data_IF_169121939080
#
_entry.id   IF_169121939080
#
_cell.length_a   1.000
_cell.length_b   1.000
_cell.length_c   1.000
_cell.angle_alpha   90.00
_cell.angle_beta   90.00
_cell.angle_gamma   90.00
#
_symmetry.space_group_name_H-M   'P 1'
#
loop_
_entity.id
_entity.type
_entity.pdbx_description
1 polymer ?
#
# COMPACT_ATOMS: atom_id res chain seq x y z
N UNK A 1 5.21 -9.75 -2.62
CA UNK A 1 4.47 -10.41 -2.13
C UNK A 1 5.14 -11.19 -0.75
N UNK A 2 5.05 -12.62 -1.38
CA UNK A 2 6.28 -13.17 -0.27
C UNK A 2 7.23 -13.02 0.39
N UNK A 3 7.92 -11.95 -0.50
CA UNK A 3 9.12 -11.27 0.16
C UNK A 3 8.79 -10.39 1.58
N UNK A 4 7.90 -10.34 1.78
CA UNK A 4 7.05 -8.70 2.85
C UNK A 4 6.87 -9.26 3.70
N UNK A 5 7.84 -8.73 4.99
CA UNK A 5 7.12 -8.82 6.13
C UNK A 5 5.88 -8.71 6.91
N UNK A 6 5.04 -7.70 6.21
CA UNK A 6 3.67 -7.41 6.29
C UNK A 6 3.11 -7.17 4.66
N UNK A 7 1.78 -7.05 4.77
CA UNK A 7 1.10 -6.69 3.70
C UNK A 7 -0.42 -5.79 4.30
N UNK A 8 -0.28 -4.42 3.53
CA UNK A 8 -1.52 -3.71 3.82
C UNK A 8 -1.96 -3.00 2.81
N UNK A 9 -3.62 -3.37 2.68
CA UNK A 9 -4.43 -2.63 1.74
C UNK A 9 -5.12 -1.37 2.07
N UNK A 10 -4.85 -0.27 1.29
CA UNK A 10 -5.19 1.08 1.79
C UNK A 10 -6.91 0.82 1.21
N UNK A 11 -8.00 0.71 1.84
CA UNK A 11 -9.38 1.02 2.01
C UNK A 11 -10.05 0.45 0.23
N UNK A 12 -10.61 0.50 -0.50
CA UNK A 12 -10.54 0.61 -1.68
C UNK A 12 -9.57 -0.52 -2.67
N UNK A 13 -8.50 -0.12 -2.44
CA UNK A 13 -7.33 -1.48 -2.92
C UNK A 13 -7.54 -2.37 -2.79
N UNK A 14 -8.18 -3.04 -1.43
CA UNK A 14 -8.93 -4.38 -1.09
C UNK A 14 -9.82 -4.89 -2.55
N UNK A 15 -10.43 -3.86 -3.03
CA UNK A 15 -11.44 -4.49 -4.36
C UNK A 15 -11.00 -5.16 -5.57
N UNK A 16 -9.71 -4.02 -5.43
CA UNK A 16 -8.67 -3.97 -6.97
C UNK A 16 -8.14 -5.60 -6.51
N UNK A 17 -7.06 -5.43 -5.06
CA UNK A 17 -6.79 -7.05 -5.01
C UNK A 17 -7.41 -8.49 -5.31
N UNK A 18 -8.61 -8.64 -5.08
CA UNK A 18 -9.91 -9.22 -4.51
C UNK A 18 -9.93 -9.66 -6.33
N UNK A 19 -10.16 -8.92 -7.11
CA UNK A 19 -10.41 -8.78 -8.87
C UNK A 19 -9.33 -9.36 -9.63
N UNK A 20 -8.15 -9.23 -8.85
CA UNK A 20 -6.88 -9.61 -9.73
C UNK A 20 -6.25 -10.74 -9.80
N UNK A 21 -7.77 -11.95 -8.87
CA UNK A 21 -7.49 -13.44 -9.41
C UNK A 21 -8.90 -14.23 -10.58
N UNK A 22 -8.47 -14.64 -11.23
CA UNK A 22 -9.43 -16.01 -12.07
C UNK A 22 -9.93 -16.84 -11.13
N UNK A 23 -9.49 -17.41 -9.99
CA UNK A 23 -9.56 -18.22 -9.60
C UNK A 23 -9.21 -18.62 -8.22
N UNK A 24 -10.40 -18.92 -7.22
CA UNK A 24 -10.14 -18.49 -6.17
C UNK A 24 -9.11 -19.32 -5.36
N UNK A 25 -8.32 -20.59 -5.83
CA UNK A 25 -6.80 -20.87 -5.28
C UNK A 25 -6.24 -20.24 -5.36
N UNK A 26 -5.70 -19.17 -6.26
CA UNK A 26 -4.72 -17.69 -6.55
C UNK A 26 -5.51 -17.05 -5.53
N UNK A 27 -6.54 -16.63 -5.66
CA UNK A 27 -6.87 -15.28 -4.36
C UNK A 27 -6.90 -15.79 -3.16
N UNK A 28 -6.88 -16.73 -2.71
CA UNK A 28 -6.69 -17.59 -1.32
C UNK A 28 -5.13 -16.92 -0.56
N UNK A 29 -4.00 -16.98 -1.40
CA UNK A 29 -2.98 -16.81 -1.59
C UNK A 29 -2.43 -15.04 -1.18
N UNK A 30 -3.60 -14.30 -1.85
CA UNK A 30 -3.17 -13.22 -1.37
C UNK A 30 -4.18 -12.39 -0.25
N UNK A 31 -4.05 -12.62 0.61
CA UNK A 31 -4.63 -12.57 2.26
C UNK A 31 -3.43 -11.38 2.71
N UNK A 32 -3.52 -9.95 2.86
CA UNK A 32 -3.35 -9.11 3.57
C UNK A 32 -3.32 -9.11 5.23
N UNK A 33 -2.36 -8.74 6.09
CA UNK A 33 -2.56 -8.82 7.62
C UNK A 33 -3.62 -7.98 7.61
N UNK A 34 -3.30 -6.50 7.12
CA UNK A 34 -4.47 -5.37 7.59
C UNK A 34 -5.05 -4.79 6.40
N UNK A 35 -6.42 -4.46 6.63
CA UNK A 35 -6.85 -3.20 5.50
C UNK A 35 -7.06 -2.19 6.62
N UNK A 36 -6.54 -1.28 5.59
CA UNK A 36 -6.64 0.00 6.61
C UNK A 36 -7.14 1.56 5.88
N UNK A 37 -7.92 2.47 6.14
CA UNK A 37 -9.06 3.48 6.08
C UNK A 37 -10.15 3.70 6.45
N UNK A 38 -10.92 4.79 6.46
CA UNK A 38 -12.28 4.91 7.38
C UNK A 38 -13.23 3.63 6.15
N UNK A 39 -12.91 2.59 4.93
CA UNK A 39 -13.17 1.83 4.70
C UNK A 39 -14.74 1.84 3.88
N UNK A 40 -14.87 3.07 3.65
CA UNK A 40 -15.96 3.71 2.98
C UNK A 40 -15.90 3.02 1.47
N UNK A 41 -14.90 2.96 0.93
CA UNK A 41 -14.97 2.43 -0.96
C UNK A 41 -15.04 0.75 -0.42
N UNK A 42 -14.77 -0.38 0.48
CA UNK A 42 -14.55 -1.39 0.63
C UNK A 42 -16.07 -2.28 0.10
N UNK A 43 -16.11 -3.20 -0.69
CA UNK A 43 -17.27 -3.64 -0.99
C UNK A 43 -17.69 -5.08 0.27
N UNK A 44 -18.60 -4.75 0.66
CA UNK A 44 -18.86 -6.07 1.82
C UNK A 44 -18.56 -7.21 1.65
N UNK A 45 -19.02 -7.88 0.55
CA UNK A 45 -18.46 -9.18 0.08
C UNK A 45 -17.05 -9.46 0.39
N UNK A 46 -16.23 -8.83 -0.29
CA UNK A 46 -14.37 -8.62 -0.40
C UNK A 46 -14.40 -8.26 0.91
N UNK A 47 -14.76 -7.22 2.12
CA UNK A 47 -14.50 -7.26 3.41
C UNK A 47 -14.90 -8.59 4.27
N UNK A 48 -15.90 -9.38 3.79
CA UNK A 48 -15.89 -10.80 4.50
C UNK A 48 -15.15 -11.66 4.05
N UNK A 49 -15.10 -11.75 2.79
CA UNK A 49 -13.91 -12.53 2.46
C UNK A 49 -12.69 -12.59 3.52
N UNK A 50 -11.86 -11.68 3.29
CA UNK A 50 -10.95 -11.24 3.73
C UNK A 50 -10.62 -11.16 5.17
N UNK A 51 -12.04 -10.02 6.06
CA UNK A 51 -11.61 -10.62 7.43
C UNK A 51 -11.99 -12.30 7.53
N UNK A 52 -12.75 -12.99 7.13
CA UNK A 52 -13.14 -14.21 7.70
C UNK A 52 -11.45 -15.21 7.50
N UNK A 53 -10.81 -14.69 6.35
CA UNK A 53 -9.45 -15.41 6.37
C UNK A 53 -8.47 -14.55 7.15
N UNK A 54 -8.79 -13.90 8.06
CA UNK A 54 -7.56 -13.48 9.17
C UNK A 54 -7.24 -11.96 8.92
N UNK A 55 -7.42 -11.19 7.92
CA UNK A 55 -7.19 -9.75 7.46
C UNK A 55 -7.74 -9.42 8.87
N UNK A 56 -7.29 -7.82 9.27
CA UNK A 56 -7.28 -7.63 10.36
C UNK A 56 -8.44 -6.09 9.34
N UNK A 57 -9.28 -5.75 10.05
CA UNK A 57 -9.97 -4.50 9.55
C UNK A 57 -8.80 -2.83 10.56
N UNK A 58 -8.60 -2.22 10.33
CA UNK A 58 -7.58 -1.05 10.62
C UNK A 58 -9.01 0.15 10.09
N UNK A 59 -9.93 0.32 10.99
CA UNK A 59 -10.36 1.84 10.56
C UNK A 59 -9.64 3.29 11.18
N UNK A 60 -10.03 3.81 10.08
CA UNK A 60 -9.14 5.60 10.23
C UNK A 60 -10.02 6.33 9.49
N UNK A 61 -10.77 6.90 10.88
CA UNK A 61 -11.70 7.43 10.51
C UNK A 61 -11.47 9.16 10.17
N UNK A 62 -10.16 9.21 9.88
CA UNK A 62 -9.65 11.01 9.72
C UNK A 62 -9.66 11.13 8.39
N UNK A 63 -10.42 11.82 8.07
CA UNK A 63 -10.86 12.65 6.25
C UNK A 63 -9.37 13.66 5.97
N UNK A 64 -8.64 14.48 7.18
CA UNK A 64 -7.71 15.51 6.70
C UNK A 64 -6.37 14.41 5.80
N UNK A 65 -6.37 12.82 6.01
CA UNK A 65 -5.27 12.07 5.90
C UNK A 65 -5.66 11.24 4.73
N UNK A 66 -4.70 10.90 3.49
CA UNK A 66 -5.01 9.74 2.80
C UNK A 66 -4.77 8.48 2.73
N UNK A 67 -5.38 7.82 2.27
CA UNK A 67 -5.56 5.91 3.15
C UNK A 67 -3.44 5.86 2.63
N UNK A 68 -2.90 5.88 1.82
CA UNK A 68 -2.14 6.10 2.24
C UNK A 68 -0.87 6.61 3.16
N UNK A 69 -1.40 7.83 3.43
CA UNK A 69 -0.82 7.87 4.80
C UNK A 69 -1.37 7.34 6.22
N UNK A 70 -2.30 7.02 6.02
CA UNK A 70 -2.95 6.23 6.78
C UNK A 70 -2.04 4.75 6.85
N UNK A 71 -2.16 4.22 6.08
CA UNK A 71 -1.35 2.82 6.14
C UNK A 71 0.00 3.18 6.99
N UNK A 72 0.98 4.21 6.11
CA UNK A 72 1.91 4.56 6.67
C UNK A 72 2.17 5.01 7.77
N UNK A 73 1.14 5.62 9.02
CA UNK A 73 1.08 5.21 10.12
C UNK A 73 0.86 4.04 11.04
N UNK A 74 0.12 2.99 10.60
CA UNK A 74 -0.31 2.02 11.24
C UNK A 74 1.44 1.73 10.61
N UNK A 75 2.06 1.59 9.73
CA UNK A 75 3.16 0.56 9.37
C UNK A 75 4.25 1.11 11.02
N UNK A 76 4.30 2.49 11.13
CA UNK A 76 4.75 3.54 12.29
C UNK A 76 4.54 2.31 13.39
N UNK A 77 2.74 2.86 14.05
CA UNK A 77 2.49 1.71 14.63
C UNK A 77 3.17 0.83 15.56
N UNK A 78 3.19 0.13 14.40
CA UNK A 78 3.80 -1.58 14.52
C UNK A 78 5.20 -1.82 14.94
N UNK A 79 5.73 -0.77 14.47
CA UNK A 79 6.82 -0.77 14.98
C UNK A 79 8.36 -2.01 14.39
N UNK A 80 7.79 -2.23 13.42
CA UNK A 80 8.11 -3.69 12.81
C UNK A 80 9.61 -3.39 12.15
N UNK A 81 10.42 -2.31 12.12
CA UNK A 81 12.04 -2.27 11.78
C UNK A 81 12.16 -2.33 10.41
N UNK A 82 11.15 -2.05 9.24
CA UNK A 82 11.07 -2.04 7.79
C UNK A 82 11.93 -1.24 6.98
N UNK A 83 13.26 -2.02 6.40
CA UNK A 83 13.72 -1.22 5.45
C UNK A 83 13.18 -0.49 4.48
N UNK A 84 11.96 -1.13 3.71
CA UNK A 84 11.59 -0.61 2.50
C UNK A 84 9.88 -0.89 2.69
N UNK A 85 9.57 0.07 1.91
CA UNK A 85 8.04 0.29 2.14
C UNK A 85 8.04 0.33 0.48
N UNK A 86 7.21 -0.47 -0.22
CA UNK A 86 6.58 -0.94 -1.76
C UNK A 86 5.14 -0.33 -1.72
N UNK A 87 5.06 0.83 -2.46
CA UNK A 87 3.35 0.97 -2.48
C UNK A 87 3.14 0.42 -4.62
N UNK A 88 1.97 -0.75 -4.16
CA UNK A 88 1.58 -0.98 -5.55
C UNK A 88 0.53 -0.50 -5.78
N UNK A 89 -0.04 0.11 -7.25
CA UNK A 89 -1.03 0.95 -7.65
C UNK A 89 -0.91 2.35 -7.26
N UNK A 90 0.36 2.72 -7.53
CA UNK A 90 0.29 4.64 -6.69
C UNK A 90 0.81 5.60 -8.18
N UNK A 91 0.44 4.49 -9.69
CA UNK A 91 0.42 5.77 -10.52
C UNK A 91 -1.20 5.48 -10.91
N UNK A 92 -1.54 6.08 -11.95
CA UNK A 92 -2.72 6.39 -12.68
C UNK A 92 -4.33 6.42 -11.61
N UNK A 93 -5.37 6.52 -12.37
CA UNK A 93 -6.54 7.48 -11.71
C UNK A 93 -6.84 8.58 -11.76
N UNK A 94 -6.96 8.77 -10.21
CA UNK A 94 -7.24 10.40 -10.20
C UNK A 94 -5.61 11.20 -9.63
N UNK A 95 -5.71 11.97 -10.31
CA UNK A 95 -4.27 12.84 -10.59
C UNK A 95 -3.82 13.32 -9.09
N UNK A 96 -4.95 14.11 -8.78
CA UNK A 96 -5.01 14.91 -7.30
C UNK A 96 -4.34 13.57 -5.88
N UNK A 97 -4.60 12.10 -6.28
CA UNK A 97 -4.53 11.12 -5.90
C UNK A 97 -2.51 10.21 -5.88
N UNK A 98 -2.18 10.61 -7.10
CA UNK A 98 -0.98 10.81 -7.40
C UNK A 98 -0.12 11.74 -6.98
N UNK A 99 -0.88 12.84 -7.38
CA UNK A 99 0.34 13.99 -6.66
C UNK A 99 0.20 13.59 -5.46
N UNK A 100 -0.43 13.54 -4.56
CA UNK A 100 -0.62 12.85 -3.38
C UNK A 100 0.91 11.89 -2.83
N UNK A 101 0.55 10.82 -3.58
CA UNK A 101 2.19 9.79 -3.40
C UNK A 101 3.05 10.24 -3.71
N UNK A 102 3.72 11.43 -4.61
CA UNK A 102 4.57 11.96 -4.80
C UNK A 102 5.29 12.93 -3.31
N UNK A 103 4.09 13.75 -2.84
CA UNK A 103 4.15 14.58 -1.90
C UNK A 103 4.29 13.72 -0.72
N UNK A 104 3.97 12.32 -0.62
CA UNK A 104 4.23 11.11 0.81
C UNK A 104 5.93 11.34 0.51
N UNK A 105 6.68 11.04 -0.86
CA UNK A 105 7.55 10.81 -0.45
C UNK A 105 8.78 11.84 0.17
N UNK A 106 7.95 12.66 0.22
CA UNK A 106 8.89 14.01 0.83
C UNK A 106 8.43 14.33 2.03
N UNK A 107 7.65 13.63 2.29
CA UNK A 107 6.68 13.75 4.07
C UNK A 107 7.48 12.77 4.39
N UNK A 108 7.88 11.72 3.93
CA UNK A 108 8.88 10.47 4.88
C UNK A 108 9.49 10.17 4.29
N UNK A 109 10.91 11.11 4.39
CA UNK A 109 11.93 11.18 3.31
C UNK A 109 13.04 9.82 4.21
N UNK A 110 12.74 9.67 5.35
CA UNK A 110 13.42 8.44 6.17
C UNK A 110 12.72 7.12 5.91
N UNK A 111 11.48 6.63 5.47
CA UNK A 111 10.82 5.55 5.27
C UNK A 111 11.37 4.64 3.91
N UNK A 112 12.01 4.84 3.13
CA UNK A 112 12.92 4.22 2.25
C UNK A 112 11.41 4.03 1.24
N UNK A 113 10.75 4.80 0.94
CA UNK A 113 9.52 4.47 0.08
C UNK A 113 9.53 4.13 -1.62
N UNK A 114 9.20 3.10 -1.79
CA UNK A 114 9.29 3.09 -3.43
C UNK A 114 7.94 3.02 -4.05
N UNK A 115 7.59 3.87 -5.08
CA UNK A 115 6.31 3.67 -5.69
C UNK A 115 6.30 3.09 -6.81
N UNK A 116 5.52 2.20 -7.00
CA UNK A 116 5.96 0.92 -8.05
C UNK A 116 4.39 0.94 -8.61
N UNK A 117 4.71 0.52 -9.93
CA UNK A 117 3.82 0.01 -11.03
C UNK A 117 4.73 -1.04 -12.06
N UNK A 118 3.78 -1.63 -13.43
CA UNK A 118 4.27 -2.36 -14.18
C UNK A 118 5.37 -1.32 -15.41
N UNK A 119 5.14 -0.25 -15.18
CA UNK A 119 6.10 0.60 -16.06
C UNK A 119 6.24 1.98 -15.88
N UNK A 120 6.30 1.92 -14.38
CA UNK A 120 6.69 3.14 -13.53
C UNK A 120 7.26 3.03 -12.10
N UNK A 121 8.39 3.95 -11.94
CA UNK A 121 8.78 3.72 -10.61
C UNK A 121 9.57 4.94 -10.45
N UNK A 122 9.09 5.30 -8.99
CA UNK A 122 9.36 6.61 -8.21
C UNK A 122 9.42 6.51 -6.84
N UNK A 123 10.80 6.86 -6.27
CA UNK A 123 11.42 6.95 -4.87
C UNK A 123 12.34 8.42 -5.01
N UNK A 124 12.58 9.15 -3.69
CA UNK A 124 13.26 9.97 -2.98
C UNK A 124 14.34 9.92 -3.33
N UNK A 125 15.34 10.59 -4.33
CA UNK A 125 17.04 10.34 -3.81
C UNK A 125 16.92 11.72 -2.88
N UNK A 126 17.37 11.35 -1.70
CA UNK A 126 18.36 12.76 -0.72
C UNK A 126 19.30 13.66 -1.29
N UNK A 127 19.71 14.73 -0.74
CA UNK A 127 20.99 16.02 -1.13
C UNK A 127 22.16 15.11 -1.13
N UNK A 128 22.98 14.50 -1.82
CA UNK A 128 23.68 14.05 -2.06
C UNK A 128 24.48 13.10 -2.98
N UNK A 129 25.14 12.39 -3.26
CA UNK A 129 25.71 11.41 -4.14
C UNK A 129 25.13 9.95 -4.04
N UNK A 130 24.53 9.18 -5.31
CA UNK A 130 23.86 8.29 -5.54
C UNK A 130 24.04 7.23 -6.40
N UNK A 131 24.50 6.09 -5.91
CA UNK A 131 24.62 5.07 -7.19
C UNK A 131 23.45 4.27 -7.93
N UNK A 132 22.62 4.45 -8.66
CA UNK A 132 21.76 3.05 -8.73
C UNK A 132 22.30 2.28 -10.33
N UNK A 133 22.05 0.78 -9.44
CA UNK A 133 22.49 0.04 -10.36
C UNK A 133 21.24 -0.46 -10.95
N UNK A 134 21.28 -0.83 -12.42
CA UNK A 134 20.25 -1.21 -13.16
C UNK A 134 21.05 -2.51 -14.07
N UNK A 135 20.03 -3.54 -13.59
CA UNK A 135 20.18 -4.40 -14.25
C UNK A 135 18.94 -4.85 -15.88
N UNK A 136 19.73 -4.17 -16.84
CA UNK A 136 18.98 -4.73 -17.56
C UNK A 136 19.90 -5.89 -18.77
#
# INVERSE_FOLDING_TARGET
WANATTRICADGAINRLYRLFDTEEDRARFIPEYIRGDLDSVEEDVRTYYTSRGSELSLDADQDTTDLQKCLHLLQTLDLGVDQVIVLGAFGGRIDHEFSHYAILYKYPQANIVLLSRKRAAFLLKPGAHHLHDEH
#
